data_IF_824394636375
#
_entry.id   IF_824394636375
#
_cell.length_a   1.000
_cell.length_b   1.000
_cell.length_c   1.000
_cell.angle_alpha   90.00
_cell.angle_beta   90.00
_cell.angle_gamma   90.00
#
_symmetry.space_group_name_H-M   'P 1'
#
loop_
_entity.id
_entity.type
_entity.pdbx_description
1 polymer ?
#
# COMPACT_ATOMS: atom_id res chain seq x y z
N UNK A 1 6.95 19.26 7.19
CA UNK A 1 7.58 17.99 7.35
C UNK A 1 7.59 17.33 8.87
N UNK A 2 7.73 17.64 10.26
CA UNK A 2 7.98 16.51 11.18
C UNK A 2 6.72 15.84 12.09
N UNK A 3 5.93 16.15 11.55
CA UNK A 3 4.32 15.22 11.68
C UNK A 3 4.68 14.23 10.57
N UNK A 4 5.05 14.71 9.88
CA UNK A 4 5.33 13.14 8.53
C UNK A 4 5.82 12.54 8.25
N UNK A 5 7.26 12.84 8.97
CA UNK A 5 8.26 11.75 9.22
C UNK A 5 7.80 11.42 10.76
N UNK A 6 7.20 11.25 11.34
CA UNK A 6 6.87 10.90 12.71
C UNK A 6 5.92 9.94 12.29
N UNK A 7 4.70 10.02 11.17
CA UNK A 7 3.99 9.25 10.79
C UNK A 7 4.75 8.00 9.87
N UNK A 8 5.75 8.37 9.28
CA UNK A 8 6.35 7.27 8.42
C UNK A 8 7.39 6.60 9.43
N UNK A 9 7.40 6.90 10.58
CA UNK A 9 8.29 5.93 11.22
C UNK A 9 6.97 5.14 12.23
N UNK A 10 6.41 5.11 11.97
CA UNK A 10 4.83 4.06 12.67
C UNK A 10 4.83 3.06 12.27
N UNK A 11 4.95 1.88 12.85
CA UNK A 11 5.01 0.50 12.58
C UNK A 11 3.40 0.14 11.89
N UNK A 12 2.17 1.21 12.40
CA UNK A 12 1.23 0.87 12.09
C UNK A 12 1.19 1.18 10.22
N UNK A 13 1.93 2.55 10.18
CA UNK A 13 1.78 2.91 8.39
C UNK A 13 1.84 1.72 7.86
N UNK A 14 3.46 1.22 7.95
CA UNK A 14 4.30 0.25 7.12
C UNK A 14 3.37 -1.38 7.06
N UNK A 15 2.85 -1.83 8.29
CA UNK A 15 2.29 -2.80 8.39
C UNK A 15 0.98 -2.65 7.75
N UNK A 16 0.47 -1.60 7.53
CA UNK A 16 -1.10 -1.16 6.66
C UNK A 16 -0.82 -1.19 4.99
N UNK A 17 0.73 -0.74 4.63
CA UNK A 17 1.23 -0.85 3.34
C UNK A 17 1.13 -2.26 2.57
N UNK A 18 2.03 -2.73 3.84
CA UNK A 18 1.98 -4.61 3.49
C UNK A 18 1.19 -5.12 3.51
N UNK A 19 -0.04 -4.77 3.96
CA UNK A 19 -1.53 -5.71 3.83
C UNK A 19 -2.34 -5.16 2.45
N UNK A 20 -2.10 -3.80 2.34
CA UNK A 20 -2.08 -3.64 1.45
C UNK A 20 -1.72 -4.13 -0.30
N UNK A 21 -0.37 -3.91 0.51
CA UNK A 21 0.62 -5.04 -1.08
C UNK A 21 -0.10 -6.25 -1.37
N UNK A 22 0.13 -7.09 -0.43
CA UNK A 22 -0.38 -8.71 -0.48
C UNK A 22 -1.88 -8.72 -0.55
N UNK A 23 -2.65 -7.55 -0.42
CA UNK A 23 -4.19 -7.47 -0.95
C UNK A 23 -4.27 -7.69 -2.94
N UNK A 24 -3.50 -6.37 -2.68
CA UNK A 24 -3.30 -6.06 -4.27
C UNK A 24 -2.28 -6.98 -5.34
N UNK A 25 -1.68 -7.70 -4.28
CA UNK A 25 -1.08 -8.87 -5.54
C UNK A 25 -1.96 -10.27 -5.91
N UNK A 26 -2.88 -10.18 -4.22
CA UNK A 26 -4.15 -11.55 -4.44
C UNK A 26 -4.84 -11.00 -5.94
N UNK A 27 -5.25 -10.00 -5.58
CA UNK A 27 -6.05 -9.54 -7.03
C UNK A 27 -5.12 -9.48 -8.27
N UNK A 28 -4.74 -8.74 -8.72
CA UNK A 28 -3.92 -9.09 -9.65
C UNK A 28 -3.80 -10.51 -10.56
N UNK A 29 -3.29 -11.31 -9.48
CA UNK A 29 -3.13 -12.99 -9.68
C UNK A 29 -4.41 -13.30 -9.96
N UNK A 30 -5.79 -12.93 -9.42
CA UNK A 30 -6.97 -13.27 -9.21
C UNK A 30 -7.73 -13.04 -10.96
N UNK A 31 -7.49 -11.86 -11.05
CA UNK A 31 -7.74 -11.40 -12.42
C UNK A 31 -7.26 -11.77 -13.57
N UNK A 32 -5.77 -12.10 -13.69
CA UNK A 32 -5.16 -13.31 -14.82
C UNK A 32 -5.38 -14.49 -14.69
N UNK A 33 -5.30 -15.13 -13.30
CA UNK A 33 -6.14 -16.60 -13.26
C UNK A 33 -7.53 -16.80 -12.32
N UNK A 34 -8.62 -17.10 -13.14
CA UNK A 34 -9.72 -17.27 -12.27
C UNK A 34 -9.54 -18.44 -11.60
N UNK A 35 -8.94 -19.49 -11.99
CA UNK A 35 -8.46 -21.02 -10.56
C UNK A 35 -7.70 -19.98 -9.85
N UNK A 36 -7.53 -20.44 -8.62
CA UNK A 36 -6.59 -20.15 -7.27
C UNK A 36 -5.54 -20.69 -7.93
N UNK A 37 -4.23 -20.79 -8.86
CA UNK A 37 -3.15 -21.14 -9.13
C UNK A 37 -1.93 -19.72 -8.79
N UNK A 38 -1.42 -20.52 -8.77
CA UNK A 38 -0.24 -19.30 -7.58
C UNK A 38 0.98 -19.28 -8.87
N UNK A 39 0.48 -18.56 -10.24
CA UNK A 39 1.64 -18.12 -10.81
C UNK A 39 2.56 -16.35 -10.18
N UNK A 40 3.36 -16.67 -10.08
CA UNK A 40 4.15 -15.37 -9.13
C UNK A 40 4.60 -14.81 -11.13
N UNK A 41 5.00 -15.13 -12.27
CA UNK A 41 4.57 -14.15 -13.44
C UNK A 41 4.26 -13.09 -13.09
N UNK A 42 3.14 -12.65 -12.69
CA UNK A 42 2.67 -11.41 -12.31
C UNK A 42 3.82 -10.43 -11.65
N UNK A 43 4.23 -11.14 -10.50
CA UNK A 43 5.71 -10.41 -9.62
C UNK A 43 6.16 -10.45 -10.12
N UNK A 44 6.94 -10.95 -10.81
CA UNK A 44 8.35 -10.85 -12.05
C UNK A 44 7.76 -9.50 -12.81
N UNK A 45 6.67 -8.96 -13.34
CA UNK A 45 6.73 -8.21 -14.50
C UNK A 45 7.03 -6.73 -13.60
N UNK A 46 7.84 -6.31 -14.07
CA UNK A 46 8.07 -4.09 -13.65
C UNK A 46 6.84 -3.76 -13.56
N UNK A 47 6.10 -3.60 -13.91
CA UNK A 47 4.76 -3.00 -14.29
C UNK A 47 4.27 -2.65 -13.61
N UNK A 48 3.82 -4.01 -12.75
CA UNK A 48 2.84 -4.58 -11.28
C UNK A 48 3.71 -3.47 -10.33
N UNK A 49 4.79 -3.66 -10.02
CA UNK A 49 6.02 -2.85 -8.93
C UNK A 49 5.68 -1.29 -9.31
N UNK A 50 5.79 -0.80 -10.86
CA UNK A 50 5.32 0.60 -10.68
C UNK A 50 4.07 0.75 -10.23
N UNK A 51 3.27 0.30 -10.46
CA UNK A 51 1.54 0.57 -10.35
C UNK A 51 1.19 0.24 -8.79
N UNK A 52 2.33 -0.65 -8.37
CA UNK A 52 2.51 -0.91 -6.54
C UNK A 52 2.93 0.44 -5.78
N UNK A 53 4.13 0.72 -6.40
CA UNK A 53 4.86 1.69 -6.01
C UNK A 53 4.21 3.12 -6.27
N UNK A 54 3.07 3.53 -7.42
CA UNK A 54 2.46 4.22 -7.54
C UNK A 54 1.46 4.80 -6.21
N UNK A 55 0.55 3.37 -6.20
CA UNK A 55 -0.63 3.30 -5.56
C UNK A 55 -0.25 3.30 -4.31
N UNK A 56 0.72 3.12 -3.58
CA UNK A 56 1.40 2.66 -1.91
C UNK A 56 1.61 4.30 -1.87
N UNK A 57 2.76 5.10 -2.74
CA UNK A 57 2.87 6.74 -2.65
C UNK A 57 1.44 7.55 -2.32
N UNK A 58 0.45 7.15 -3.17
CA UNK A 58 -0.40 7.63 -3.37
C UNK A 58 -1.26 7.91 -1.90
N UNK A 59 -1.73 6.32 -1.44
CA UNK A 59 -2.50 6.11 0.01
C UNK A 59 -1.88 6.49 0.76
N UNK A 60 0.04 6.69 1.30
CA UNK A 60 0.44 7.12 2.08
C UNK A 60 0.42 8.76 2.30
N UNK A 61 0.16 9.59 1.02
CA UNK A 61 -0.16 11.04 0.85
C UNK A 61 -1.61 11.15 1.67
N UNK A 62 -2.35 9.97 1.09
CA UNK A 62 -4.14 10.33 1.15
C UNK A 62 -4.42 10.01 2.80
N UNK A 63 -3.43 9.02 3.22
CA UNK A 63 -3.71 8.34 4.77
C UNK A 63 -3.70 9.12 5.26
N UNK A 64 -1.67 10.26 5.13
CA UNK A 64 -0.84 10.85 6.24
C UNK A 64 -2.33 12.20 6.40
N UNK A 65 -3.21 12.79 5.03
CA UNK A 65 -3.56 13.91 5.09
C UNK A 65 -5.26 13.75 5.65
N UNK A 66 -5.73 12.79 5.26
CA UNK A 66 -7.04 12.48 5.83
C UNK A 66 -7.81 12.13 6.73
N UNK A 67 -6.77 10.99 7.14
CA UNK A 67 -6.61 10.06 9.21
C UNK A 67 -5.89 10.88 9.69
N UNK A 68 -4.60 10.86 9.90
CA UNK A 68 -3.74 10.95 10.68
C UNK A 68 -3.64 12.49 11.37
N UNK A 69 -3.18 13.39 10.32
CA UNK A 69 -3.20 14.72 10.52
C UNK A 69 -4.50 15.54 11.27
N UNK A 70 -5.82 14.99 10.56
CA UNK A 70 -7.08 15.58 11.82
C UNK A 70 -6.85 14.74 13.35
N UNK A 71 -6.40 13.38 13.42
CA UNK A 71 -6.65 12.77 14.55
C UNK A 71 -5.66 13.11 15.14
N UNK A 72 -4.39 13.90 15.14
CA UNK A 72 -3.60 14.59 15.60
C UNK A 72 -3.84 15.73 16.44
N UNK A 73 -5.33 16.84 15.92
CA UNK A 73 -5.55 18.00 16.61
C UNK A 73 -6.90 17.50 17.73
N UNK A 74 -7.17 16.20 17.76
CA UNK A 74 -8.58 15.57 18.62
C UNK A 74 -7.64 15.47 19.99
N UNK A 75 -6.79 15.50 19.88
CA UNK A 75 -5.66 14.68 21.08
C UNK A 75 -5.37 16.75 21.94
#
# INVERSE_FOLDING_TARGET
MKNFKIYLKSKTTWVFHMIFSLGYFLLVQSYVYPTLSFDFSAAFETKTWFELLFINSFLLVTQYYWFWRPNQKRK
#
